data_IF_577574027511
#
_entry.id   IF_577574027511
#
_cell.length_a   1.000
_cell.length_b   1.000
_cell.length_c   1.000
_cell.angle_alpha   90.00
_cell.angle_beta   90.00
_cell.angle_gamma   90.00
#
_symmetry.space_group_name_H-M   'P 1'
#
loop_
_entity.id
_entity.type
_entity.pdbx_description
1 polymer ?
#
# COMPACT_ATOMS: atom_id res chain seq x y z
N UNK A 1 -17.19 -10.09 25.84
CA UNK A 1 -17.39 -10.25 23.92
C UNK A 1 -15.97 -11.04 23.98
N UNK A 2 -16.95 -12.22 23.50
CA UNK A 2 -16.13 -13.67 22.62
C UNK A 2 -15.65 -12.99 21.46
N UNK A 3 -14.37 -13.06 21.42
CA UNK A 3 -13.28 -12.40 20.35
C UNK A 3 -14.22 -13.17 18.60
N UNK A 4 -14.83 -12.53 18.27
CA UNK A 4 -14.90 -13.13 16.62
C UNK A 4 -13.95 -13.59 16.21
N UNK A 5 -14.58 -14.92 15.78
CA UNK A 5 -13.28 -16.20 15.31
C UNK A 5 -12.80 -16.01 13.48
N UNK A 6 -12.18 -15.57 13.07
CA UNK A 6 -12.48 -15.94 11.67
C UNK A 6 -11.85 -17.11 11.45
N UNK A 7 -12.83 -17.74 10.43
CA UNK A 7 -12.29 -18.91 9.61
C UNK A 7 -12.00 -18.62 7.87
N UNK A 8 -10.93 -19.26 8.05
CA UNK A 8 -10.43 -19.32 6.80
C UNK A 8 -9.75 -20.68 6.17
N UNK A 9 -9.53 -20.64 4.79
CA UNK A 9 -9.10 -21.42 4.43
C UNK A 9 -7.80 -21.64 4.08
N UNK A 10 -6.51 -22.75 4.91
CA UNK A 10 -5.57 -22.88 4.80
C UNK A 10 -5.26 -23.55 3.54
N UNK A 11 -4.45 -22.68 2.19
CA UNK A 11 -3.79 -23.66 1.01
C UNK A 11 -2.31 -23.84 1.41
N UNK A 12 -2.04 -25.05 1.34
CA UNK A 12 -0.73 -25.73 1.79
C UNK A 12 -0.25 -26.70 0.79
N UNK A 13 1.25 -27.26 0.78
CA UNK A 13 1.68 -28.22 0.26
C UNK A 13 1.77 -28.91 1.51
N UNK A 14 1.14 -30.44 0.75
CA UNK A 14 0.70 -32.11 1.96
C UNK A 14 2.29 -32.13 1.69
N UNK A 15 3.37 -32.05 1.54
CA UNK A 15 4.69 -32.24 1.29
C UNK A 15 5.20 -32.82 2.25
N UNK A 16 5.62 -33.71 3.30
CA UNK A 16 6.48 -33.78 4.28
C UNK A 16 7.50 -33.03 4.82
N UNK A 17 8.19 -32.48 3.37
CA UNK A 17 9.29 -31.40 3.54
C UNK A 17 8.89 -30.12 4.25
N UNK A 18 7.69 -29.71 3.77
CA UNK A 18 6.72 -28.44 3.93
C UNK A 18 6.21 -28.77 5.37
N UNK A 19 5.96 -29.86 6.28
CA UNK A 19 4.89 -30.29 7.51
C UNK A 19 5.73 -28.52 8.40
N UNK A 20 6.89 -28.64 8.76
CA UNK A 20 7.73 -27.58 9.49
C UNK A 20 7.11 -25.88 9.00
N UNK A 21 7.37 -25.49 8.09
CA UNK A 21 6.58 -24.24 7.32
C UNK A 21 4.92 -24.50 7.53
N UNK A 22 4.59 -25.52 7.39
CA UNK A 22 3.09 -25.25 7.47
C UNK A 22 2.36 -25.32 8.89
N UNK A 23 3.30 -25.83 9.87
CA UNK A 23 2.67 -26.19 11.10
C UNK A 23 3.21 -24.71 12.03
N UNK A 24 3.88 -24.05 11.73
CA UNK A 24 4.67 -22.77 11.66
C UNK A 24 3.50 -21.40 11.44
N UNK A 25 3.27 -21.50 10.46
CA UNK A 25 1.98 -20.31 9.73
C UNK A 25 0.51 -20.85 10.66
N UNK A 26 0.74 -21.91 10.74
CA UNK A 26 -0.39 -22.70 11.50
C UNK A 26 -0.64 -22.03 12.93
N UNK A 27 0.65 -22.35 13.69
CA UNK A 27 0.76 -22.18 15.05
C UNK A 27 0.67 -20.55 15.23
N UNK A 28 0.74 -19.73 14.24
CA UNK A 28 0.81 -17.90 14.28
C UNK A 28 -0.64 -18.11 14.26
N UNK A 29 -1.65 -17.96 13.21
CA UNK A 29 -2.39 -18.08 12.81
C UNK A 29 -3.83 -18.34 14.07
N UNK A 30 -3.36 -19.88 14.73
CA UNK A 30 -4.22 -20.14 15.96
C UNK A 30 -3.96 -19.37 16.99
N UNK A 31 -2.65 -19.04 17.14
CA UNK A 31 -2.45 -17.78 18.24
C UNK A 31 -3.08 -16.60 17.83
N UNK A 32 -3.76 -15.99 16.95
CA UNK A 32 -4.67 -15.08 16.74
C UNK A 32 -5.86 -14.99 16.67
N UNK A 33 -6.46 -16.38 16.85
CA UNK A 33 -8.23 -16.89 16.92
C UNK A 33 -8.29 -16.51 15.49
N UNK A 34 -7.43 -17.33 14.92
CA UNK A 34 -7.98 -17.52 13.29
C UNK A 34 -7.88 -19.18 13.21
N UNK A 35 -9.05 -20.01 12.79
CA UNK A 35 -9.45 -21.21 12.37
C UNK A 35 -9.18 -21.61 11.02
N UNK A 36 -8.12 -22.04 10.71
CA UNK A 36 -7.38 -22.61 9.79
C UNK A 36 -8.15 -24.02 9.09
N UNK A 37 -8.54 -24.14 7.93
CA UNK A 37 -9.29 -24.98 7.18
C UNK A 37 -8.72 -25.65 6.39
N UNK A 38 -8.34 -27.15 5.97
CA UNK A 38 -8.02 -27.60 4.85
C UNK A 38 -8.45 -28.23 4.73
N UNK A 39 -8.48 -28.96 3.23
CA UNK A 39 -8.29 -30.03 2.74
C UNK A 39 -7.71 -31.16 3.20
N UNK A 40 -8.59 -32.27 3.53
CA UNK A 40 -7.67 -33.48 3.67
C UNK A 40 -7.17 -33.85 3.29
N UNK A 41 -5.99 -33.93 3.09
CA UNK A 41 -5.16 -34.77 2.12
C UNK A 41 -5.13 -36.24 1.72
N UNK A 42 -5.57 -36.95 2.92
CA UNK A 42 -5.78 -38.31 3.25
C UNK A 42 -5.71 -39.14 1.28
N UNK A 43 -6.88 -38.16 0.46
CA UNK A 43 -7.07 -38.91 -0.39
C UNK A 43 -6.06 -38.37 -1.78
N UNK A 44 -5.43 -38.88 -2.49
CA UNK A 44 -4.56 -38.43 -3.67
C UNK A 44 -4.94 -37.50 -4.42
N UNK A 45 -6.44 -37.35 -4.15
CA UNK A 45 -7.20 -36.73 -5.64
C UNK A 45 -8.71 -36.14 -4.98
N UNK A 46 -8.63 -34.78 -4.01
CA UNK A 46 -9.66 -34.31 -3.52
C UNK A 46 -9.99 -33.69 -5.20
N UNK A 47 -11.41 -33.75 -5.54
CA UNK A 47 -12.01 -33.13 -6.23
C UNK A 47 -12.14 -31.60 -6.14
N UNK A 48 -11.73 -30.87 -7.35
CA UNK A 48 -11.78 -29.26 -7.59
C UNK A 48 -13.19 -28.44 -6.61
N UNK A 49 -14.13 -29.22 -6.36
CA UNK A 49 -15.31 -29.38 -6.10
C UNK A 49 -15.02 -29.11 -4.84
N UNK A 50 -14.84 -29.90 -3.84
CA UNK A 50 -14.77 -29.59 -2.80
C UNK A 50 -13.27 -28.40 -1.72
N UNK A 51 -12.62 -28.07 -2.47
CA UNK A 51 -11.72 -27.21 -2.81
C UNK A 51 -12.37 -25.83 -2.91
N UNK A 52 -13.10 -25.92 -3.61
CA UNK A 52 -14.20 -24.77 -4.09
C UNK A 52 -15.34 -24.25 -3.02
N UNK A 53 -15.72 -25.45 -2.30
CA UNK A 53 -17.14 -25.53 -1.81
C UNK A 53 -16.04 -24.96 -0.25
N UNK A 54 -15.08 -25.26 -0.07
CA UNK A 54 -14.86 -25.24 1.39
C UNK A 54 -14.12 -23.56 1.39
N UNK A 55 -13.27 -23.69 0.26
CA UNK A 55 -13.28 -21.98 0.13
C UNK A 55 -14.03 -20.84 0.24
N UNK A 56 -15.59 -21.06 -0.62
CA UNK A 56 -16.48 -20.50 -0.70
C UNK A 56 -16.85 -20.12 0.38
N UNK A 57 -16.93 -21.17 1.91
CA UNK A 57 -17.46 -21.23 3.30
C UNK A 57 -16.56 -20.41 4.16
N UNK A 58 -15.41 -20.36 3.64
CA UNK A 58 -14.48 -19.52 4.36
C UNK A 58 -14.67 -17.95 4.07
N UNK A 59 -13.96 -17.14 5.10
CA UNK A 59 -14.13 -15.59 4.91
C UNK A 59 -12.74 -15.17 4.40
N UNK A 60 -11.98 -16.07 4.22
CA UNK A 60 -10.71 -15.50 3.44
C UNK A 60 -10.08 -16.93 3.24
N UNK A 61 -9.05 -16.90 2.52
CA UNK A 61 -7.50 -17.83 2.69
C UNK A 61 -6.36 -17.23 2.71
N UNK A 62 -5.28 -17.87 3.41
CA UNK A 62 -4.14 -18.02 3.47
C UNK A 62 -3.51 -18.81 2.61
N UNK A 63 -2.84 -19.00 2.18
CA UNK A 63 -2.08 -19.49 1.28
C UNK A 63 -0.52 -19.53 1.77
N UNK A 64 0.59 -20.65 1.88
CA UNK A 64 1.39 -21.20 1.97
C UNK A 64 2.29 -21.41 0.89
N UNK A 65 3.30 -20.49 -0.18
CA UNK A 65 3.83 -21.01 -1.04
C UNK A 65 5.56 -21.32 -1.24
N UNK A 66 5.82 -22.99 -0.95
CA UNK A 66 6.83 -23.05 -0.86
C UNK A 66 7.88 -23.22 -1.92
N UNK A 67 9.20 -23.62 -2.40
CA UNK A 67 9.58 -23.74 -3.77
C UNK A 67 9.00 -25.23 -4.33
N UNK A 68 9.31 -25.11 -5.03
CA UNK A 68 9.09 -26.43 -6.15
C UNK A 68 10.07 -26.61 -7.39
N UNK A 69 9.51 -27.31 -8.26
CA UNK A 69 10.33 -27.47 -9.15
C UNK A 69 11.41 -26.06 -9.74
N UNK A 70 12.88 -26.28 -9.95
CA UNK A 70 13.55 -24.94 -10.68
C UNK A 70 13.24 -25.43 -11.65
N UNK A 71 13.01 -23.69 -12.31
CA UNK A 71 13.01 -23.01 -13.57
C UNK A 71 14.64 -23.03 -14.37
N UNK A 72 14.02 -22.79 -15.83
CA UNK A 72 15.48 -22.46 -16.36
C UNK A 72 16.42 -21.48 -15.81
N UNK A 73 15.49 -20.32 -15.61
CA UNK A 73 15.91 -19.19 -15.10
C UNK A 73 16.52 -19.18 -13.98
N UNK A 74 16.56 -19.85 -13.12
CA UNK A 74 16.79 -19.72 -11.62
C UNK A 74 15.88 -20.11 -10.40
N UNK A 75 14.75 -19.53 -11.04
CA UNK A 75 14.13 -19.40 -9.95
C UNK A 75 13.26 -20.72 -10.09
N UNK A 76 12.35 -20.52 -8.89
CA UNK A 76 11.27 -21.57 -8.57
C UNK A 76 9.50 -21.40 -8.85
N UNK A 77 9.00 -22.77 -8.81
CA UNK A 77 7.23 -22.54 -9.38
C UNK A 77 6.45 -22.75 -7.73
N UNK A 78 5.88 -22.25 -7.67
CA UNK A 78 4.63 -22.82 -6.44
C UNK A 78 4.24 -24.22 -6.59
N UNK A 79 4.12 -24.59 -5.38
CA UNK A 79 2.89 -26.04 -5.82
C UNK A 79 1.57 -25.60 -6.41
N UNK A 80 1.55 -26.31 -7.46
CA UNK A 80 0.31 -26.44 -8.22
C UNK A 80 -1.49 -26.45 -7.51
N UNK A 81 -1.11 -27.02 -6.80
CA UNK A 81 -2.52 -27.28 -5.88
C UNK A 81 -2.66 -25.90 -4.72
N UNK A 82 -1.60 -25.19 -4.49
CA UNK A 82 -1.85 -24.19 -4.09
C UNK A 82 -2.04 -23.21 -5.07
N UNK A 83 -1.36 -23.10 -6.29
CA UNK A 83 -1.65 -22.20 -7.22
C UNK A 83 -3.04 -22.39 -7.69
N UNK A 84 -3.99 -23.06 -7.59
CA UNK A 84 -5.08 -23.71 -8.17
C UNK A 84 -6.30 -22.91 -7.15
N UNK A 85 -6.49 -23.80 -5.59
CA UNK A 85 -6.55 -22.81 -4.51
C UNK A 85 -6.99 -21.20 -4.76
N UNK A 86 -5.56 -21.04 -4.77
CA UNK A 86 -5.60 -18.95 -4.64
C UNK A 86 -6.46 -18.60 -6.39
N UNK A 87 -6.27 -19.70 -7.10
CA UNK A 87 -7.29 -19.14 -8.29
C UNK A 87 -8.61 -19.21 -7.90
N UNK A 88 -9.26 -20.48 -7.54
CA UNK A 88 -10.40 -20.57 -6.46
C UNK A 88 -10.74 -19.53 -5.71
N UNK A 89 -10.16 -19.23 -5.30
CA UNK A 89 -10.32 -17.81 -3.99
C UNK A 89 -10.21 -16.57 -4.42
N UNK A 90 -9.59 -16.38 -5.45
CA UNK A 90 -9.92 -15.17 -6.34
C UNK A 90 -10.71 -15.18 -7.55
N UNK A 91 -11.50 -16.27 -8.22
CA UNK A 91 -12.75 -15.97 -9.24
C UNK A 91 -14.14 -15.87 -7.78
N UNK A 92 -13.93 -16.34 -6.52
CA UNK A 92 -14.74 -15.75 -5.46
C UNK A 92 -14.48 -14.80 -5.13
N UNK A 93 -13.68 -13.52 -5.46
CA UNK A 93 -13.56 -12.71 -4.42
C UNK A 93 -13.18 -13.12 -2.98
N UNK A 94 -12.94 -13.65 -2.89
CA UNK A 94 -12.38 -14.11 -1.46
C UNK A 94 -11.24 -13.37 -0.99
N UNK A 95 -10.96 -12.63 -0.15
CA UNK A 95 -9.42 -12.35 0.56
C UNK A 95 -8.38 -13.08 0.69
N UNK A 96 -7.53 -13.12 0.08
CA UNK A 96 -5.91 -13.84 0.23
C UNK A 96 -5.28 -13.03 0.87
N UNK A 97 -4.48 -13.38 1.43
CA UNK A 97 -2.73 -13.53 1.83
C UNK A 97 -2.04 -14.89 1.91
N UNK A 98 -0.98 -14.10 0.91
CA UNK A 98 0.09 -15.49 0.47
C UNK A 98 1.40 -15.09 1.45
N UNK A 99 2.10 -16.07 1.48
CA UNK A 99 3.25 -16.35 2.08
C UNK A 99 4.19 -16.99 1.32
N UNK A 100 5.16 -16.25 0.34
CA UNK A 100 5.87 -17.11 -0.55
C UNK A 100 7.01 -17.29 -0.10
N UNK A 101 7.51 -18.34 -0.58
CA UNK A 101 9.24 -18.74 -0.26
C UNK A 101 10.14 -17.77 -1.28
N UNK A 102 11.43 -17.22 -0.72
CA UNK A 102 11.86 -16.19 -1.65
C UNK A 102 12.94 -17.52 -2.85
N UNK A 103 12.54 -16.62 -4.11
CA UNK A 103 12.94 -17.17 -5.59
C UNK A 103 11.85 -18.47 -5.82
N UNK A 104 10.55 -18.18 -5.36
CA UNK A 104 9.42 -18.48 -5.86
C UNK A 104 9.14 -17.26 -7.21
N UNK A 105 8.95 -17.74 -8.56
CA UNK A 105 8.03 -16.95 -9.14
C UNK A 105 6.55 -17.06 -9.51
N UNK A 106 6.00 -15.75 -9.32
CA UNK A 106 4.45 -15.36 -9.26
C UNK A 106 3.95 -14.93 -10.51
N UNK A 107 4.00 -15.67 -11.57
CA UNK A 107 3.78 -15.63 -13.07
C UNK A 107 2.59 -15.22 -12.89
N UNK A 108 1.96 -14.03 -13.70
CA UNK A 108 0.34 -14.05 -13.98
C UNK A 108 -0.22 -13.83 -12.45
N UNK A 109 0.40 -13.49 -11.05
CA UNK A 109 0.23 -13.13 -10.00
C UNK A 109 0.93 -11.67 -9.80
N UNK A 110 1.71 -11.09 -10.30
CA UNK A 110 2.12 -10.03 -10.01
C UNK A 110 0.80 -8.95 -9.45
N UNK A 111 1.25 -8.93 -8.38
CA UNK A 111 0.56 -7.69 -7.55
C UNK A 111 -0.69 -7.30 -7.28
N UNK A 112 -1.26 -7.95 -8.36
CA UNK A 112 -2.97 -7.56 -8.58
C UNK A 112 -4.10 -8.20 -7.36
N UNK A 113 -3.92 -8.90 -6.99
CA UNK A 113 -5.21 -9.16 -6.41
C UNK A 113 -5.34 -10.18 -4.68
N UNK A 114 -3.77 -9.82 -4.20
CA UNK A 114 -3.80 -10.59 -3.26
C UNK A 114 -2.34 -10.20 -2.02
N UNK A 115 -2.53 -9.84 -1.21
CA UNK A 115 -1.37 -9.43 -0.02
C UNK A 115 -0.44 -10.43 -0.21
N UNK A 116 0.60 -10.33 -0.67
CA UNK A 116 2.16 -11.72 -0.50
C UNK A 116 3.08 -10.65 0.47
N UNK A 117 2.94 -12.06 0.76
CA UNK A 117 4.76 -11.65 1.81
C UNK A 117 5.44 -12.47 1.42
N UNK A 118 6.75 -12.15 1.35
CA UNK A 118 8.26 -13.10 1.25
C UNK A 118 8.80 -13.66 2.10
N UNK A 119 8.96 -15.02 2.02
CA UNK A 119 9.74 -15.70 3.45
C UNK A 119 10.81 -16.58 3.66
N UNK A 120 11.73 -16.72 3.72
CA UNK A 120 13.27 -17.55 3.88
C UNK A 120 12.92 -18.32 4.85
N UNK A 121 13.51 -19.55 4.15
CA UNK A 121 12.86 -21.10 4.92
C UNK A 121 13.97 -21.06 6.35
N UNK A 122 15.43 -20.18 5.74
CA UNK A 122 16.29 -20.29 6.76
C UNK A 122 16.47 -19.03 7.95
N UNK A 123 15.25 -18.29 7.71
CA UNK A 123 15.16 -17.13 8.49
C UNK A 123 13.47 -17.42 9.22
N UNK A 124 13.13 -18.11 8.92
CA UNK A 124 11.77 -18.57 9.51
C UNK A 124 11.00 -18.13 10.90
N UNK A 125 12.48 -18.81 11.98
CA UNK A 125 11.91 -18.53 12.61
C UNK A 125 12.69 -17.58 13.72
N UNK A 126 13.10 -16.58 12.96
CA UNK A 126 13.96 -15.35 13.25
C UNK A 126 13.21 -13.88 13.93
N UNK A 127 13.61 -14.03 14.70
CA UNK A 127 12.33 -12.68 15.29
C UNK A 127 11.58 -11.41 14.62
N UNK A 128 12.79 -11.00 13.52
CA UNK A 128 12.10 -9.91 12.47
C UNK A 128 11.18 -10.80 11.79
N UNK A 129 11.22 -12.14 10.93
CA UNK A 129 10.08 -12.73 10.06
C UNK A 129 9.11 -12.95 10.71
N UNK A 130 9.25 -13.58 12.43
CA UNK A 130 8.15 -13.99 12.74
C UNK A 130 7.13 -12.42 13.46
N UNK A 131 7.68 -11.59 13.97
CA UNK A 131 7.09 -10.07 13.76
C UNK A 131 6.65 -9.64 12.51
N UNK A 132 7.04 -10.03 11.40
CA UNK A 132 6.18 -9.21 10.17
C UNK A 132 4.85 -10.47 9.98
N UNK A 133 5.36 -11.74 10.14
CA UNK A 133 3.84 -12.53 9.75
C UNK A 133 3.13 -12.45 10.99
N UNK A 134 3.39 -12.41 11.87
CA UNK A 134 2.06 -11.37 12.87
C UNK A 134 1.52 -10.46 12.69
N UNK A 135 2.44 -9.79 11.94
CA UNK A 135 1.67 -8.48 11.50
C UNK A 135 0.89 -8.23 10.67
N UNK A 136 1.79 -9.01 9.60
CA UNK A 136 0.19 -9.50 8.22
C UNK A 136 -0.68 -10.25 8.73
N UNK A 137 -0.70 -11.25 9.14
CA UNK A 137 -2.08 -12.19 9.74
C UNK A 137 -3.09 -11.21 9.95
N UNK A 138 -2.63 -10.79 11.45
CA UNK A 138 -3.07 -9.65 12.36
C UNK A 138 -4.18 -8.97 11.48
N UNK A 139 -3.11 -8.11 10.40
CA UNK A 139 -3.46 -7.29 9.35
C UNK A 139 -4.85 -7.81 8.62
N UNK A 140 -4.27 -8.37 8.09
CA UNK A 140 -5.46 -9.50 7.32
C UNK A 140 -6.83 -9.96 8.37
N UNK A 141 -6.66 -10.30 9.37
CA UNK A 141 -7.50 -10.57 10.25
C UNK A 141 -8.48 -9.52 10.22
N UNK A 142 -8.08 -8.36 10.10
CA UNK A 142 -8.68 -6.97 10.45
C UNK A 142 -9.32 -6.51 9.41
N UNK A 143 -8.79 -6.70 7.96
CA UNK A 143 -9.65 -6.36 6.75
C UNK A 143 -11.06 -7.05 6.76
N UNK A 144 -10.69 -8.52 7.45
CA UNK A 144 -12.14 -9.37 7.11
C UNK A 144 -13.02 -8.85 8.50
N UNK A 145 -12.80 -8.82 9.22
CA UNK A 145 -13.85 -8.94 10.92
C UNK A 145 -13.63 -7.26 10.73
N UNK A 146 -12.73 -6.31 10.57
CA UNK A 146 -13.11 -5.03 11.32
C UNK A 146 -13.02 -4.18 10.43
N UNK A 147 -13.08 -4.18 9.04
CA UNK A 147 -12.77 -3.47 8.03
C UNK A 147 -12.52 -1.51 8.38
N UNK A 148 -13.88 -1.22 8.61
CA UNK A 148 -13.96 -0.18 9.38
C UNK A 148 -12.87 0.51 10.40
N UNK A 149 -11.74 -0.71 11.13
CA UNK A 149 -10.95 0.21 11.99
C UNK A 149 -9.53 0.34 11.43
N UNK A 150 -9.69 -0.23 10.09
CA UNK A 150 -8.36 -0.11 9.58
C UNK A 150 -7.72 1.19 9.08
N UNK A 151 -6.95 2.20 9.54
CA UNK A 151 -6.36 3.13 9.14
C UNK A 151 -5.83 3.50 6.62
N UNK A 152 -6.81 2.31 6.27
CA UNK A 152 -6.42 2.74 5.03
C UNK A 152 -7.43 2.17 4.38
N UNK A 153 -7.67 2.32 2.88
CA UNK A 153 -8.63 1.89 2.21
C UNK A 153 -8.93 0.51 1.84
N UNK A 154 -9.76 -0.08 2.03
CA UNK A 154 -9.67 -1.87 1.74
C UNK A 154 -8.61 -2.15 0.34
N UNK A 155 -8.05 -3.00 0.29
CA UNK A 155 -7.34 -3.66 -0.74
C UNK A 155 -8.37 -4.41 -1.45
N UNK A 156 -9.64 -4.16 -2.51
CA UNK A 156 -10.54 -5.24 -2.83
C UNK A 156 -11.37 -5.02 -4.12
N UNK A 157 -11.25 -6.28 -4.31
CA UNK A 157 -11.35 -6.26 -6.11
C UNK A 157 -13.14 -5.74 -6.51
N UNK A 158 -13.59 -5.35 -5.22
CA UNK A 158 -14.88 -5.00 -5.54
C UNK A 158 -15.03 -3.49 -5.84
N UNK A 159 -13.93 -2.57 -5.72
CA UNK A 159 -13.80 -1.44 -5.69
C UNK A 159 -12.42 -1.23 -7.36
N UNK A 160 -12.70 -0.26 -7.77
CA UNK A 160 -11.51 0.01 -8.84
C UNK A 160 -11.69 1.67 -8.76
N UNK A 161 -10.33 2.35 -8.35
CA UNK A 161 -10.00 3.63 -8.78
C UNK A 161 -9.80 3.73 -10.08
N UNK A 162 -10.97 4.58 -10.75
CA UNK A 162 -10.86 5.48 -12.02
C UNK A 162 -9.37 6.33 -12.49
N UNK A 163 -9.82 6.88 -11.44
CA UNK A 163 -8.61 7.99 -11.47
C UNK A 163 -8.44 8.53 -10.29
N UNK A 164 -7.14 8.22 -9.75
CA UNK A 164 -5.86 8.93 -9.23
C UNK A 164 -5.63 10.23 -9.56
N UNK A 165 -5.30 11.60 -8.84
CA UNK A 165 -4.72 12.81 -9.02
C UNK A 165 -4.37 13.02 -7.81
N UNK A 166 -3.06 13.31 -7.62
CA UNK A 166 -2.35 13.61 -6.63
C UNK A 166 -1.13 14.66 -6.96
N UNK A 167 -1.74 15.64 -5.78
CA UNK A 167 -0.71 16.97 -6.11
C UNK A 167 0.44 17.35 -4.82
N UNK A 168 1.48 17.31 -4.72
CA UNK A 168 2.23 17.32 -3.95
C UNK A 168 2.96 18.64 -4.13
N UNK A 169 2.49 20.26 -3.00
CA UNK A 169 3.58 21.44 -3.73
C UNK A 169 3.67 22.01 -1.70
N UNK A 170 5.03 21.88 -1.82
CA UNK A 170 5.75 22.91 -1.39
C UNK A 170 5.50 24.73 -1.43
N UNK A 171 4.62 25.01 -0.65
CA UNK A 171 4.32 26.27 -0.16
C UNK A 171 5.12 27.20 0.10
N UNK A 172 5.64 28.20 -0.12
CA UNK A 172 6.35 29.60 0.65
C UNK A 172 4.97 30.98 1.41
N UNK A 173 5.01 30.73 2.66
CA UNK A 173 4.12 31.75 2.84
C UNK A 173 4.83 32.65 4.08
N UNK A 174 4.95 33.62 3.31
CA UNK A 174 6.04 34.80 4.05
C UNK A 174 7.44 33.84 4.29
N UNK A 175 8.09 33.41 5.31
CA UNK A 175 8.94 33.40 5.85
C UNK A 175 8.88 31.64 5.95
N UNK A 176 7.72 31.45 6.11
CA UNK A 176 7.68 29.63 6.63
C UNK A 176 7.74 29.15 4.88
N UNK A 177 7.51 27.52 4.96
CA UNK A 177 7.57 26.70 4.08
C UNK A 177 6.57 25.22 4.36
N UNK A 178 5.14 25.02 3.78
CA UNK A 178 4.19 24.01 4.49
C UNK A 178 3.73 23.43 2.95
N UNK A 179 3.99 22.53 3.31
CA UNK A 179 3.49 20.87 2.35
C UNK A 179 2.30 20.56 2.31
N UNK A 180 2.04 20.74 1.09
CA UNK A 180 0.17 20.34 0.86
C UNK A 180 0.11 19.06 0.00
N UNK A 181 -0.47 17.93 0.01
CA UNK A 181 -0.65 17.06 -0.22
C UNK A 181 -2.63 17.05 -0.65
N UNK A 182 -3.28 17.18 -2.13
CA UNK A 182 -4.48 17.22 -2.37
C UNK A 182 -4.62 15.60 -3.25
N UNK A 183 -5.49 14.58 -3.26
CA UNK A 183 -5.86 14.11 -3.49
C UNK A 183 -7.53 14.10 -4.06
N UNK A 184 -7.18 13.50 -5.33
CA UNK A 184 -8.77 13.74 -6.23
C UNK A 184 -8.93 12.39 -6.84
N UNK A 185 -9.71 11.44 -6.04
CA UNK A 185 -9.92 10.29 -6.42
C UNK A 185 -11.64 9.54 -6.93
N UNK A 186 -11.24 9.04 -8.02
CA UNK A 186 -12.98 8.67 -8.33
C UNK A 186 -12.90 6.47 -8.55
N UNK A 187 -13.68 6.66 -7.57
CA UNK A 187 -13.79 5.16 -7.60
C UNK A 187 -15.32 4.58 -7.99
N UNK A 188 -15.15 3.18 -8.61
CA UNK A 188 -15.88 2.76 -9.74
C UNK A 188 -16.54 1.40 -8.77
N UNK A 189 -17.76 0.96 -8.39
CA UNK A 189 -17.81 -0.54 -7.52
C UNK A 189 -18.14 -1.59 -8.22
N UNK A 190 -17.68 -2.55 -8.51
CA UNK A 190 -17.51 -3.79 -9.38
C UNK A 190 -18.85 -4.96 -8.76
N UNK A 191 -19.28 -4.45 -7.63
CA UNK A 191 -19.99 -5.54 -6.97
C UNK A 191 -21.21 -4.61 -5.81
N UNK A 192 -21.59 -5.76 -4.96
CA UNK A 192 -22.24 -4.76 -3.76
C UNK A 192 -21.44 -4.82 -2.90
N UNK A 193 -20.83 -3.23 -2.33
CA UNK A 193 -20.24 -2.94 -1.48
C UNK A 193 -20.14 -2.65 -0.34
N UNK A 194 -20.23 -3.41 0.88
CA UNK A 194 -20.99 -3.59 2.03
C UNK A 194 -20.01 -3.09 3.53
N UNK A 195 -19.21 -1.80 2.94
CA UNK A 195 -18.39 -1.41 3.73
C UNK A 195 -18.54 0.08 3.32
N UNK A 196 -17.75 0.70 4.27
CA UNK A 196 -17.47 1.93 4.62
C UNK A 196 -15.60 2.16 4.03
N UNK A 197 -15.42 3.50 3.38
CA UNK A 197 -13.82 4.02 2.39
C UNK A 197 -13.69 4.95 3.84
N UNK A 198 -12.21 4.18 4.82
CA UNK A 198 -11.47 4.64 5.33
C UNK A 198 -10.75 5.48 4.97
N UNK A 199 -10.14 7.45 5.12
CA UNK A 199 -9.50 8.08 5.10
C UNK A 199 -8.74 7.83 6.34
N UNK A 200 -6.94 7.70 5.85
CA UNK A 200 -6.44 8.23 7.15
C UNK A 200 -5.11 9.01 6.71
N UNK A 201 -4.60 10.01 7.41
CA UNK A 201 -3.68 10.74 7.21
C UNK A 201 -2.89 10.77 8.83
N UNK A 202 -1.49 10.58 8.15
CA UNK A 202 -0.61 10.25 8.95
C UNK A 202 0.45 11.71 8.98
N UNK A 203 1.37 12.27 9.98
CA UNK A 203 2.25 13.37 9.81
C UNK A 203 3.30 12.69 10.36
N UNK A 204 4.23 12.60 9.39
CA UNK A 204 5.51 11.95 9.91
C UNK A 204 6.43 12.44 11.12
N UNK A 205 5.96 11.81 11.84
CA UNK A 205 6.89 11.66 13.43
C UNK A 205 8.11 12.13 13.61
N UNK A 206 9.11 12.17 12.54
CA UNK A 206 10.16 12.76 13.44
C UNK A 206 10.72 14.50 12.79
N UNK A 207 10.13 15.01 12.65
CA UNK A 207 10.12 16.65 12.33
C UNK A 207 9.74 17.15 13.17
N UNK A 208 9.14 17.02 14.02
CA UNK A 208 8.02 18.21 15.04
C UNK A 208 9.28 18.46 16.25
N UNK A 209 9.59 19.43 16.57
CA UNK A 209 9.93 20.44 17.60
C UNK A 209 8.60 19.15 18.59
N UNK A 210 8.91 18.53 20.10
CA UNK A 210 8.28 18.82 21.36
C UNK A 210 7.23 19.76 21.20
N UNK A 211 7.40 21.09 21.58
CA UNK A 211 6.76 22.22 21.68
C UNK A 211 5.72 22.59 20.91
N UNK A 212 5.44 21.65 19.00
CA UNK A 212 4.87 22.60 18.17
C UNK A 212 3.54 22.09 18.07
N UNK A 213 2.49 22.68 18.24
CA UNK A 213 1.06 22.88 18.49
C UNK A 213 1.12 22.21 16.39
N UNK A 214 1.07 21.10 16.36
CA UNK A 214 1.38 20.76 15.25
C UNK A 214 -0.09 19.79 14.65
N UNK A 215 -1.01 20.74 14.13
CA UNK A 215 -2.53 20.38 13.65
C UNK A 215 -2.19 19.90 12.44
N UNK A 216 -2.00 18.83 12.54
CA UNK A 216 -2.05 18.48 10.42
C UNK A 216 -3.76 19.00 10.07
N UNK A 217 -3.77 19.61 9.44
CA UNK A 217 -5.12 20.18 8.88
C UNK A 217 -5.42 19.51 7.58
N UNK A 218 -6.43 18.55 7.61
CA UNK A 218 -6.65 17.23 7.12
C UNK A 218 -8.34 17.76 6.42
N UNK A 219 -8.29 17.68 5.45
CA UNK A 219 -9.95 17.80 5.10
C UNK A 219 -10.77 16.69 4.20
N UNK A 220 -11.56 16.77 3.99
CA UNK A 220 -12.41 15.52 2.67
C UNK A 220 -13.56 16.26 2.35
N UNK A 221 -13.60 16.71 0.87
CA UNK A 221 -14.62 17.03 0.01
C UNK A 221 -15.34 15.82 -1.02
N UNK A 222 -16.51 15.42 -0.66
CA UNK A 222 -17.27 14.80 -1.87
C UNK A 222 -17.80 15.79 -2.80
N UNK A 223 -17.16 15.13 -3.81
CA UNK A 223 -17.12 15.94 -4.89
C UNK A 223 -18.26 15.70 -5.75
N UNK A 224 -18.85 14.17 -6.36
CA UNK A 224 -19.61 13.83 -7.15
C UNK A 224 -20.02 11.91 -6.85
N UNK A 225 -21.53 11.89 -7.14
CA UNK A 225 -21.40 10.39 -6.76
C UNK A 225 -22.53 9.93 -7.40
N UNK A 226 -23.23 8.54 -7.77
CA UNK A 226 -24.60 7.93 -8.07
C UNK A 226 -25.33 8.82 -7.62
N UNK A 227 -26.35 8.58 -8.06
CA UNK A 227 -27.41 9.73 -7.66
C UNK A 227 -28.35 8.71 -6.51
N UNK A 228 -28.36 7.73 -6.31
CA UNK A 228 -29.15 6.82 -5.40
C UNK A 228 -28.05 6.37 -4.18
N UNK A 229 -26.90 6.89 -3.85
CA UNK A 229 -26.18 7.02 -2.52
C UNK A 229 -26.23 8.09 -2.13
N UNK A 230 -25.94 8.41 -1.17
CA UNK A 230 -26.19 9.40 0.24
C UNK A 230 -24.72 9.24 0.71
N UNK A 231 -23.66 10.33 0.61
CA UNK A 231 -22.67 10.27 1.23
C UNK A 231 -22.37 11.26 2.66
N UNK A 232 -22.14 10.48 3.51
CA UNK A 232 -21.61 11.27 4.52
C UNK A 232 -20.12 10.93 5.18
N UNK A 233 -19.37 12.25 5.39
CA UNK A 233 -17.88 11.86 6.44
C UNK A 233 -17.91 12.04 7.51
N UNK A 234 -17.41 11.00 8.47
CA UNK A 234 -17.71 10.64 10.03
C UNK A 234 -16.51 10.85 10.44
N UNK A 235 -15.92 11.94 11.12
CA UNK A 235 -14.28 11.83 11.70
C UNK A 235 -14.51 10.67 12.97
N UNK A 236 -13.98 9.71 13.23
CA UNK A 236 -13.27 8.52 14.04
C UNK A 236 -12.66 8.90 14.61
N UNK A 237 -11.15 9.20 14.71
CA UNK A 237 -10.35 9.55 15.50
C UNK A 237 -9.36 10.53 14.90
N UNK A 238 -8.78 11.92 15.90
CA UNK A 238 -7.98 12.99 15.24
C UNK A 238 -7.16 13.43 16.50
N UNK A 239 -5.69 13.71 16.16
CA UNK A 239 -5.02 14.06 16.92
C UNK A 239 -3.89 14.69 16.27
N UNK A 240 -2.98 15.41 17.03
CA UNK A 240 -1.86 16.26 16.63
C UNK A 240 -1.20 15.26 15.63
N UNK A 241 -1.03 13.94 15.42
CA UNK A 241 -0.03 13.27 13.95
C UNK A 241 -0.95 12.66 13.49
N UNK A 242 -2.43 12.64 13.57
CA UNK A 242 -3.24 11.21 12.81
C UNK A 242 -4.99 12.00 12.86
N UNK A 243 -5.02 11.58 11.91
CA UNK A 243 -6.66 11.78 11.71
C UNK A 243 -6.83 10.55 10.87
N UNK A 244 -8.43 10.44 11.08
CA UNK A 244 -9.00 9.09 10.42
C UNK A 244 -10.41 9.82 10.37
N UNK A 245 -10.98 9.53 9.15
CA UNK A 245 -12.84 9.33 8.99
C UNK A 245 -13.02 8.16 8.07
N UNK A 246 -14.14 8.38 7.78
CA UNK A 246 -15.25 7.30 7.26
C UNK A 246 -15.83 7.98 6.10
N UNK A 247 -15.95 7.86 5.00
CA UNK A 247 -16.70 8.21 4.12
C UNK A 247 -17.81 7.15 4.10
N UNK A 248 -18.82 7.56 4.69
CA UNK A 248 -20.35 6.34 5.11
C UNK A 248 -21.26 6.59 3.58
N UNK A 249 -21.47 5.50 3.18
CA UNK A 249 -22.12 5.18 1.95
C UNK A 249 -23.76 4.59 2.09
N UNK A 250 -24.79 5.13 1.70
CA UNK A 250 -25.77 4.44 2.23
C UNK A 250 -27.08 4.88 0.73
N UNK A 251 -27.70 3.75 0.54
CA UNK A 251 -27.75 2.59 0.58
C UNK A 251 -26.62 1.77 0.22
N UNK A 252 -25.94 0.25 0.17
CA UNK A 252 -24.76 -0.07 0.17
C UNK A 252 -24.58 0.10 -1.62
N UNK A 253 -23.14 0.22 -1.98
CA UNK A 253 -23.38 0.31 -3.49
C UNK A 253 -23.64 -0.49 -4.42
N UNK A 254 -23.93 -0.57 -5.44
CA UNK A 254 -23.68 -2.04 -6.55
C UNK A 254 -22.99 -1.98 -7.62
N UNK A 255 -23.05 -2.62 -8.44
CA UNK A 255 -21.99 -2.40 -9.42
C UNK A 255 -22.27 -1.81 -10.32
N UNK A 256 -21.87 -0.75 -11.20
CA UNK A 256 -21.60 0.21 -11.89
C UNK A 256 -21.96 1.87 -10.86
N UNK A 257 -22.35 1.43 -9.57
CA UNK A 257 -21.86 2.93 -8.72
C UNK A 257 -20.59 3.39 -8.96
N UNK A 258 -20.91 5.06 -8.60
CA UNK A 258 -18.70 5.55 -8.37
C UNK A 258 -19.21 6.88 -7.70
N UNK A 259 -18.24 6.77 -6.98
CA UNK A 259 -18.01 8.37 -5.70
C UNK A 259 -17.28 9.01 -5.88
N UNK A 260 -16.91 10.15 -5.78
CA UNK A 260 -15.67 10.79 -6.32
C UNK A 260 -15.42 11.83 -5.10
N UNK A 261 -14.35 11.86 -4.73
CA UNK A 261 -14.07 12.53 -2.95
C UNK A 261 -12.41 13.26 -3.70
N UNK A 262 -12.08 14.22 -2.79
CA UNK A 262 -11.07 14.67 -2.84
C UNK A 262 -10.75 14.83 -0.86
N UNK A 263 -9.22 14.82 -0.65
CA UNK A 263 -8.35 14.45 0.22
C UNK A 263 -7.59 15.93 0.33
N UNK A 264 -7.46 16.42 1.10
CA UNK A 264 -5.95 17.80 1.19
C UNK A 264 -5.56 17.66 2.88
N UNK A 265 -4.81 17.83 2.90
CA UNK A 265 -3.73 17.75 3.96
C UNK A 265 -2.50 18.84 3.87
N UNK A 266 -2.65 19.88 4.77
CA UNK A 266 -1.38 21.20 4.83
C UNK A 266 -0.89 20.17 6.41
N UNK A 267 0.74 20.78 6.16
CA UNK A 267 1.55 20.22 7.71
C UNK A 267 2.98 21.01 7.23
N UNK A 268 3.76 21.37 8.27
CA UNK A 268 5.28 22.25 8.26
C UNK A 268 6.15 21.00 8.11
N UNK A 269 5.66 19.93 8.39
CA UNK A 269 6.74 18.81 8.86
C UNK A 269 6.34 17.41 7.95
N UNK A 270 5.76 17.64 6.50
CA UNK A 270 6.03 15.77 6.07
C UNK A 270 6.96 15.56 5.41
N UNK A 271 7.88 16.66 4.87
CA UNK A 271 9.59 16.48 4.60
C UNK A 271 10.24 17.74 5.09
N UNK A 272 11.69 17.27 5.22
CA UNK A 272 12.26 17.90 5.61
C UNK A 272 12.42 19.32 4.28
N UNK A 273 12.72 20.76 4.03
CA UNK A 273 12.53 21.56 3.41
C UNK A 273 14.07 22.00 2.87
N UNK A 274 14.87 21.69 4.01
CA UNK A 274 16.40 21.96 3.61
C UNK A 274 16.75 20.53 4.19
N UNK A 275 18.38 20.83 3.55
CA UNK A 275 19.24 19.16 3.50
C UNK A 275 19.93 19.19 5.23
N UNK A 276 19.80 20.41 6.34
CA UNK A 276 19.88 20.29 7.50
C UNK A 276 19.17 20.23 8.48
N UNK A 277 17.90 20.11 7.95
CA UNK A 277 16.68 19.90 8.71
C UNK A 277 16.51 17.87 8.99
N UNK A 278 17.82 17.06 7.58
CA UNK A 278 17.70 16.08 7.73
C UNK A 278 18.26 15.23 9.26
N UNK A 279 17.56 14.65 10.14
CA UNK A 279 17.95 14.05 11.47
C UNK A 279 19.06 12.43 10.92
N UNK A 280 18.08 12.01 10.61
CA UNK A 280 18.56 11.02 10.13
C UNK A 280 18.74 10.51 8.54
N UNK A 281 20.21 10.31 8.01
CA UNK A 281 20.21 10.23 7.04
C UNK A 281 19.93 8.33 6.24
N UNK A 282 19.28 8.10 5.46
CA UNK A 282 19.41 7.15 4.87
C UNK A 282 19.08 7.01 3.30
N UNK A 283 19.84 7.53 2.97
CA UNK A 283 19.88 7.96 1.71
C UNK A 283 19.44 6.93 0.18
N UNK A 284 18.86 6.87 -0.81
CA UNK A 284 18.18 5.79 -1.67
C UNK A 284 19.27 6.37 -2.98
N UNK A 285 20.04 5.22 -3.07
CA UNK A 285 21.19 5.20 -3.88
C UNK A 285 20.24 4.46 -5.07
N UNK A 286 20.45 5.69 -6.69
CA UNK A 286 19.93 5.42 -7.91
C UNK A 286 20.74 6.00 -8.76
N UNK A 287 21.52 5.06 -9.17
CA UNK A 287 22.49 5.12 -10.64
C UNK A 287 23.86 6.18 -10.11
N UNK A 288 24.16 5.70 -8.97
CA UNK A 288 25.18 6.33 -8.25
C UNK A 288 25.23 7.83 -7.60
N UNK A 289 24.07 8.13 -7.55
CA UNK A 289 23.62 9.88 -6.86
C UNK A 289 22.59 8.67 -5.58
N UNK A 290 22.91 9.82 -4.62
CA UNK A 290 22.60 9.66 -3.24
C UNK A 290 21.04 10.62 -3.15
N UNK A 291 19.48 10.29 -3.31
CA UNK A 291 18.61 10.82 -2.60
C UNK A 291 17.72 10.74 -1.40
N UNK A 292 17.57 11.65 -0.59
CA UNK A 292 17.37 11.86 0.99
C UNK A 292 15.73 12.00 0.87
N UNK A 293 14.98 12.47 -0.26
CA UNK A 293 13.55 12.56 0.11
C UNK A 293 12.46 11.53 -1.38
N UNK A 294 11.88 11.08 -1.11
CA UNK A 294 10.58 10.17 -1.77
C UNK A 294 9.27 10.95 -1.54
N UNK A 295 8.88 11.50 -2.68
CA UNK A 295 7.18 11.97 -2.11
C UNK A 295 6.51 11.41 -3.77
N UNK A 296 5.49 10.36 -3.12
CA UNK A 296 4.93 9.76 -3.87
C UNK A 296 3.42 8.78 -4.06
N UNK A 297 3.06 8.35 -4.65
CA UNK A 297 1.57 7.31 -4.05
C UNK A 297 2.24 5.77 -4.51
N UNK A 298 1.37 5.13 -3.71
CA UNK A 298 0.95 3.49 -4.00
C UNK A 298 -0.10 3.06 -3.55
N UNK A 299 -0.38 2.74 -5.43
CA UNK A 299 -2.15 2.39 -5.45
C UNK A 299 -2.36 1.02 -4.29
N UNK A 300 -3.25 0.95 -3.43
CA UNK A 300 -3.97 0.27 -2.70
C UNK A 300 -4.90 -0.71 -2.94
N UNK A 301 -5.28 0.04 -4.28
CA UNK A 301 -6.55 -0.72 -5.07
C UNK A 301 -6.25 -0.82 -6.86
N UNK A 302 -6.98 -1.52 -7.36
CA UNK A 302 -6.97 -1.58 -8.69
C UNK A 302 -6.59 -0.27 -9.07
N UNK A 303 -6.07 0.58 -10.08
CA UNK A 303 -6.53 1.97 -10.75
C UNK A 303 -6.20 1.80 -11.66
N UNK A 304 -6.88 2.41 -12.61
CA UNK A 304 -6.72 2.58 -14.06
C UNK A 304 -5.79 3.15 -14.77
N UNK A 305 -6.00 4.71 -14.19
CA UNK A 305 -5.03 5.66 -14.44
C UNK A 305 -4.83 6.89 -13.49
N UNK A 306 -3.35 6.97 -13.01
CA UNK A 306 -3.12 7.67 -12.01
C UNK A 306 -2.28 8.98 -12.54
N UNK A 307 -2.34 10.28 -11.75
CA UNK A 307 -1.40 11.08 -12.11
C UNK A 307 -0.87 11.84 -10.87
N UNK A 308 0.45 12.04 -10.57
CA UNK A 308 0.90 12.56 -9.64
C UNK A 308 1.52 14.02 -10.28
N UNK A 309 1.58 15.00 -9.45
CA UNK A 309 2.33 16.06 -9.58
C UNK A 309 2.68 16.55 -8.74
N UNK A 310 4.18 17.07 -8.80
CA UNK A 310 5.21 17.79 -7.49
C UNK A 310 5.39 18.76 -7.97
N UNK A 311 5.38 20.09 -7.05
CA UNK A 311 5.65 21.38 -7.08
C UNK A 311 6.57 21.97 -6.56
N UNK A 312 7.42 22.77 -6.88
CA UNK A 312 8.58 23.37 -6.05
C UNK A 312 8.14 24.93 -6.00
N UNK A 313 8.18 25.95 -4.82
CA UNK A 313 8.05 26.75 -4.61
C UNK A 313 9.02 27.63 -5.79
N UNK A 314 8.16 29.42 -6.43
CA UNK A 314 9.18 30.02 -6.82
C UNK A 314 10.63 30.24 -6.14
N UNK A 315 11.90 30.48 -7.23
CA UNK A 315 13.48 30.14 -6.88
C UNK A 315 13.40 29.36 -5.44
N UNK A 316 13.56 27.68 -5.19
CA UNK A 316 13.41 26.87 -4.67
C UNK A 316 15.18 26.34 -5.11
N UNK A 317 16.19 26.89 -4.41
CA UNK A 317 17.40 26.05 -5.29
C UNK A 317 17.25 24.50 -5.64
N UNK A 318 16.29 24.09 -6.41
CA UNK A 318 16.54 22.17 -6.72
C UNK A 318 15.72 22.45 -8.07
N UNK A 319 16.94 21.95 -8.91
CA UNK A 319 16.88 21.87 -10.26
C UNK A 319 16.02 20.74 -10.90
N UNK A 320 15.58 20.64 -12.12
CA UNK A 320 15.35 19.67 -12.97
C UNK A 320 16.31 18.34 -12.74
N UNK A 321 17.43 17.45 -12.68
CA UNK A 321 18.52 16.91 -12.65
C UNK A 321 18.42 16.66 -10.93
N UNK A 322 18.25 17.93 -10.17
CA UNK A 322 17.57 17.19 -8.91
C UNK A 322 16.34 16.32 -8.31
N UNK A 323 15.71 15.98 -9.60
CA UNK A 323 14.38 15.37 -9.36
C UNK A 323 14.57 13.87 -10.38
N UNK A 324 14.56 12.58 -9.76
CA UNK A 324 14.37 11.35 -10.65
C UNK A 324 13.22 10.66 -10.03
N UNK A 325 12.60 9.74 -11.13
CA UNK A 325 11.23 9.36 -11.15
C UNK A 325 12.13 7.86 -10.43
N UNK A 326 11.14 7.28 -9.57
CA UNK A 326 11.46 6.07 -9.18
C UNK A 326 10.16 5.11 -9.07
N UNK A 327 10.38 3.90 -9.73
CA UNK A 327 9.30 3.09 -8.99
C UNK A 327 10.17 1.72 -8.83
N UNK A 328 9.09 1.49 -7.48
CA UNK A 328 9.87 0.28 -6.46
C UNK A 328 8.76 -0.56 -5.85
N UNK A 329 8.56 -1.24 -5.84
CA UNK A 329 7.97 -2.49 -5.05
C UNK A 329 8.11 -2.22 -3.75
N UNK A 330 6.88 -1.77 -2.93
CA UNK A 330 6.37 -1.49 -1.80
C UNK A 330 6.29 -2.92 -0.63
N UNK A 331 7.53 -3.31 -1.00
CA UNK A 331 7.37 -4.71 0.55
C UNK A 331 8.22 -3.88 1.13
N UNK A 332 8.27 -5.09 2.47
CA UNK A 332 9.24 -4.32 3.80
C UNK A 332 10.66 -3.64 3.74
N UNK A 333 10.97 -4.20 2.38
CA UNK A 333 12.37 -3.75 2.17
C UNK A 333 11.78 -2.91 0.38
N UNK A 334 11.97 -1.86 0.18
CA UNK A 334 11.57 -1.51 -0.78
C UNK A 334 12.89 -1.48 -2.14
N UNK A 335 12.47 -2.47 -2.90
CA UNK A 335 13.23 -2.85 -4.50
C UNK A 335 12.89 -1.51 -5.04
N UNK A 336 14.16 -0.28 -5.59
CA UNK A 336 13.57 1.04 -5.70
C UNK A 336 13.47 0.90 -7.51
N UNK A 337 13.93 -0.21 -8.30
CA UNK A 337 13.96 -0.27 -9.53
C UNK A 337 13.34 -1.25 -10.56
N UNK A 338 11.88 -0.69 -10.61
CA UNK A 338 10.79 -2.29 -11.51
C UNK A 338 11.15 -1.53 -12.94
N UNK A 339 12.54 -1.53 -13.64
CA UNK A 339 12.80 -0.94 -14.57
C UNK A 339 11.76 -1.14 -16.35
N UNK A 340 11.37 -2.22 -16.09
CA UNK A 340 10.01 -2.24 -16.65
C UNK A 340 8.62 -1.59 -16.34
N UNK A 341 8.55 -0.81 -15.13
CA UNK A 341 7.36 -0.03 -14.92
C UNK A 341 7.85 1.35 -15.36
N UNK A 342 9.18 1.56 -15.17
CA UNK A 342 9.65 2.95 -15.02
C UNK A 342 9.59 3.53 -16.60
N UNK A 343 9.39 2.51 -17.79
CA UNK A 343 9.26 2.47 -18.71
C UNK A 343 7.41 2.85 -19.53
N UNK A 344 6.65 2.96 -18.47
CA UNK A 344 5.42 2.71 -18.57
C UNK A 344 5.16 4.32 -18.08
N UNK A 345 5.59 4.92 -17.29
CA UNK A 345 5.40 5.95 -16.70
C UNK A 345 5.84 7.40 -17.81
N UNK A 346 5.02 7.85 -17.89
CA UNK A 346 5.21 9.28 -18.41
C UNK A 346 5.11 10.32 -17.78
N UNK A 347 6.76 11.42 -18.18
CA UNK A 347 6.83 12.24 -17.34
C UNK A 347 7.35 13.20 -18.08
N UNK A 348 6.69 14.20 -17.66
CA UNK A 348 7.15 16.04 -17.79
C UNK A 348 7.62 16.66 -16.84
N UNK A 349 8.44 17.70 -17.45
CA UNK A 349 9.13 18.43 -16.06
C UNK A 349 8.71 20.01 -17.05
N UNK A 350 7.95 20.89 -15.93
CA UNK A 350 8.10 22.19 -16.32
C UNK A 350 8.76 23.19 -15.56
N UNK A 351 9.28 24.40 -16.17
CA UNK A 351 9.86 25.75 -15.32
C UNK A 351 8.68 26.54 -15.39
N UNK A 352 8.11 26.98 -15.06
CA UNK A 352 7.19 28.35 -15.46
C UNK A 352 7.65 29.20 -14.49
N UNK A 353 8.26 30.31 -15.01
CA UNK A 353 8.69 31.47 -14.27
C UNK A 353 9.43 31.17 -12.41
N UNK A 354 10.56 30.21 -12.98
CA UNK A 354 11.10 29.63 -11.36
C UNK A 354 10.61 28.97 -11.28
N UNK A 355 9.16 28.12 -11.10
CA UNK A 355 8.21 27.07 -10.30
C UNK A 355 8.54 25.83 -10.97
N UNK A 356 9.13 24.96 -10.36
CA UNK A 356 9.50 23.59 -11.24
C UNK A 356 8.45 23.08 -10.73
N UNK A 357 7.71 22.10 -12.01
CA UNK A 357 7.33 20.94 -11.75
C UNK A 357 7.31 20.05 -12.27
N UNK A 358 7.50 19.02 -11.76
CA UNK A 358 7.51 17.26 -12.25
C UNK A 358 5.91 16.31 -12.36
N UNK A 359 5.76 15.84 -13.39
CA UNK A 359 4.48 15.39 -13.60
C UNK A 359 4.49 13.73 -14.07
N UNK A 360 3.82 13.30 -13.55
CA UNK A 360 3.72 12.00 -14.09
C UNK A 360 2.27 11.38 -14.22
N UNK A 361 2.09 10.49 -15.57
CA UNK A 361 0.87 10.06 -15.62
C UNK A 361 1.22 8.16 -15.85
N UNK A 362 0.62 7.76 -15.43
CA UNK A 362 0.66 5.90 -15.89
C UNK A 362 -1.14 5.09 -15.52
N UNK A 363 -0.99 4.71 -16.81
CA UNK A 363 -2.12 3.92 -16.98
C UNK A 363 -2.15 2.30 -16.40
N UNK A 364 -2.66 1.59 -15.79
CA UNK A 364 -2.83 1.18 -14.86
C UNK A 364 -1.40 0.38 -13.73
N UNK A 365 -0.83 1.30 -13.23
CA UNK A 365 -0.20 1.05 -12.04
C UNK A 365 -0.15 -0.14 -11.33
N UNK A 366 0.89 -0.68 -11.31
CA UNK A 366 0.43 -1.93 -10.36
C UNK A 366 0.39 -1.79 -8.87
N UNK A 367 -0.30 -2.75 -8.52
CA UNK A 367 -0.73 -2.74 -6.80
C UNK A 367 0.46 -2.86 -5.99
N UNK A 368 0.79 -1.97 -4.88
CA UNK A 368 2.19 -2.18 -3.70
C UNK A 368 2.83 -1.48 -4.51
N UNK A 369 3.45 -1.11 -5.67
CA UNK A 369 4.31 -0.64 -6.17
C UNK A 369 4.41 1.50 -5.94
N UNK A 370 5.52 2.12 -5.37
CA UNK A 370 5.38 2.77 -5.12
C UNK A 370 5.99 3.71 -6.53
N UNK A 371 5.02 4.71 -6.81
CA UNK A 371 5.47 5.97 -7.87
C UNK A 371 5.54 7.04 -7.31
N UNK A 372 6.90 7.59 -7.35
CA UNK A 372 7.52 8.99 -6.83
C UNK A 372 8.09 9.24 -7.21
N UNK A 373 8.64 10.96 -6.92
CA UNK A 373 10.11 11.15 -7.42
C UNK A 373 11.01 11.14 -6.30
N UNK A 374 12.28 11.17 -6.69
CA UNK A 374 13.25 11.07 -5.51
C UNK A 374 13.76 12.68 -5.81
N UNK A 375 14.44 13.15 -4.76
CA UNK A 375 14.90 14.59 -4.55
C UNK A 375 15.62 14.81 -3.33
N UNK A 376 16.83 15.81 -3.57
CA UNK A 376 17.37 16.27 -2.47
C UNK A 376 16.91 18.07 -2.27
N UNK A 377 16.59 18.12 -0.78
CA UNK A 377 16.30 19.30 -0.30
C UNK A 377 17.71 20.37 -0.66
N UNK A 378 17.50 21.42 -0.65
CA UNK A 378 18.42 22.40 -0.56
C UNK A 378 19.31 22.50 0.23
N UNK A 379 20.50 23.09 0.63
CA UNK A 379 21.35 23.79 1.55
C UNK A 379 20.46 25.17 1.81
N UNK A 380 20.17 24.87 3.48
CA UNK A 380 20.25 26.91 3.32
C UNK A 380 21.19 27.54 3.14
N UNK A 381 20.79 28.65 2.50
CA UNK A 381 21.72 29.46 2.21
C UNK A 381 21.84 30.82 3.64
N UNK A 382 23.19 30.04 4.31
CA UNK A 382 24.00 30.75 5.31
C UNK A 382 23.89 32.04 5.24
N UNK A 383 23.20 33.55 4.69
CA UNK A 383 23.84 34.76 4.60
C UNK A 383 24.91 34.58 5.79
N UNK A 384 26.19 35.97 4.97
CA UNK A 384 26.90 36.11 5.14
C UNK A 384 26.94 36.81 6.90
N UNK A 385 26.93 36.20 8.36
CA UNK A 385 27.02 36.94 9.34
C UNK A 385 25.57 36.17 10.75
N UNK A 386 25.70 34.99 10.17
CA UNK A 386 25.03 34.21 11.51
C UNK A 386 25.93 33.74 11.92
N UNK A 387 26.37 33.42 12.96
CA UNK A 387 27.52 33.08 14.22
C UNK A 387 27.19 31.27 14.16
N UNK A 388 27.70 30.35 14.00
CA UNK A 388 27.69 29.09 14.48
C UNK A 388 27.08 28.72 15.85
N UNK A 389 26.23 28.93 16.47
CA UNK A 389 26.02 28.20 18.07
C UNK A 389 25.91 27.09 18.26
#
# INVERSE_FOLDING_TARGET
MESARLDVFFSCSSKPEDKVINDHFRAICNSLDIKCTTVDSAHSSVPPEVARSQISESQGLIAVAPKRNKLENGDYVMPSSVLEEISIAYGQTTPILIFVEEGVELDGMKGNFCTVQKFSRDQLFSASTLQKTIKSIHRFKLEILSPNDLDFEPESNEIVAEHVQQLIELKKEGNEYIWSYSTNKKISFQGTFKRHIPVAFWAPIPVAPEDANTTIRADIKLEDHSRDLSLRVETIKETADYSKSLIKIEPHPEKGDFIEYSTFIESKYFNPVFFDEIKERNPIELNGKNYECLDGFVPIQRTKHATLEFRLPRGFDVSRSDITLVVGSYTDEIDYLVESEIKRVKVEYSDIGGRLTARMEIESPLLRHMYAFAWNPPKRLTGPGTPNN
#
